data_IF_139865635582
#
_entry.id   IF_139865635582
#
_cell.length_a   1.000
_cell.length_b   1.000
_cell.length_c   1.000
_cell.angle_alpha   90.00
_cell.angle_beta   90.00
_cell.angle_gamma   90.00
#
_symmetry.space_group_name_H-M   'P 1'
#
loop_
_entity.id
_entity.type
_entity.pdbx_description
1 polymer ?
#
# COMPACT_ATOMS: atom_id res chain seq x y z
N UNK A 1 -7.84 4.60 16.64
CA UNK A 1 -9.46 4.71 15.79
C UNK A 1 -9.55 4.62 14.77
N UNK A 2 -8.99 3.45 13.91
CA UNK A 2 -9.22 3.18 12.97
C UNK A 2 -10.63 2.21 12.33
N UNK A 3 -11.20 1.46 13.38
CA UNK A 3 -12.47 0.69 13.08
C UNK A 3 -13.26 1.22 12.52
N UNK A 4 -13.42 2.25 13.08
CA UNK A 4 -14.54 3.15 12.79
C UNK A 4 -15.37 3.97 11.05
N UNK A 5 -14.33 4.14 10.84
CA UNK A 5 -14.48 4.39 9.07
C UNK A 5 -14.26 3.09 8.20
N UNK A 6 -14.15 2.15 8.16
CA UNK A 6 -14.36 1.00 7.31
C UNK A 6 -15.60 0.75 7.26
N UNK A 7 -16.31 0.65 8.30
CA UNK A 7 -18.20 0.58 8.42
C UNK A 7 -19.08 1.99 7.98
N UNK A 8 -18.46 2.81 7.65
CA UNK A 8 -19.08 4.22 7.28
C UNK A 8 -18.82 4.28 5.73
N UNK A 9 -17.87 3.37 5.09
CA UNK A 9 -17.58 3.64 3.40
C UNK A 9 -18.30 2.75 2.77
N UNK A 10 -18.73 3.29 1.35
CA UNK A 10 -19.43 2.55 0.80
C UNK A 10 -18.83 1.17 0.54
N UNK A 11 -20.13 0.25 -0.06
CA UNK A 11 -19.56 -1.39 -0.68
C UNK A 11 -18.39 -1.40 -1.52
N UNK A 12 -18.69 -0.38 -2.26
CA UNK A 12 -17.17 -0.38 -3.64
C UNK A 12 -16.23 0.34 -3.01
N UNK A 13 -16.13 1.36 -2.04
CA UNK A 13 -14.69 1.93 -1.53
C UNK A 13 -14.32 0.66 -0.82
N UNK A 14 -15.20 0.24 -0.13
CA UNK A 14 -14.32 -1.02 1.09
C UNK A 14 -13.67 -2.25 0.07
N UNK A 15 -14.41 -2.58 -1.19
CA UNK A 15 -13.73 -3.53 -2.29
C UNK A 15 -12.66 -3.08 -2.73
N UNK A 16 -12.36 -1.61 -3.42
CA UNK A 16 -11.19 -1.00 -3.93
C UNK A 16 -10.20 -0.95 -2.39
N UNK A 17 -10.33 -0.99 -1.33
CA UNK A 17 -9.05 -1.22 -0.36
C UNK A 17 -9.00 -2.41 -0.27
N UNK A 18 -9.77 -3.51 -0.57
CA UNK A 18 -9.29 -5.23 -0.25
C UNK A 18 -8.51 -5.30 -1.45
N UNK A 19 -9.11 -4.82 -2.61
CA UNK A 19 -8.23 -4.88 -3.87
C UNK A 19 -6.49 -4.13 -3.83
N UNK A 20 -6.66 -3.14 -3.44
CA UNK A 20 -5.60 -2.35 -3.20
C UNK A 20 -4.44 -3.00 -2.63
N UNK A 21 -4.91 -3.41 -1.09
CA UNK A 21 -3.69 -4.40 -0.69
C UNK A 21 -3.87 -5.38 -0.56
N UNK A 22 -4.15 -6.37 -1.27
CA UNK A 22 -3.73 -7.44 -2.25
C UNK A 22 -2.47 -6.80 -3.31
N UNK A 23 -2.93 -6.15 -4.14
CA UNK A 23 -1.98 -5.45 -4.62
C UNK A 23 -0.96 -4.75 -4.29
N UNK A 24 -0.95 -4.44 -3.54
CA UNK A 24 0.16 -3.33 -2.80
C UNK A 24 1.25 -4.20 -2.56
N UNK A 25 0.88 -5.64 -2.21
CA UNK A 25 2.43 -6.56 -1.16
C UNK A 25 3.04 -7.33 -2.35
N UNK A 26 2.34 -7.66 -3.69
CA UNK A 26 3.44 -8.02 -4.72
C UNK A 26 3.70 -7.27 -5.31
N UNK A 27 3.36 -5.60 -5.37
CA UNK A 27 4.28 -4.59 -6.23
C UNK A 27 4.98 -4.26 -5.38
N UNK A 28 5.28 -3.64 -3.76
CA UNK A 28 6.14 -3.83 -3.09
C UNK A 28 7.63 -4.67 -3.66
N UNK A 29 7.37 -6.23 -3.43
CA UNK A 29 8.34 -7.18 -3.87
C UNK A 29 8.71 -6.87 -5.08
N UNK A 30 8.28 -6.44 -5.97
CA UNK A 30 8.78 -6.22 -7.23
C UNK A 30 9.74 -5.15 -7.13
N UNK A 31 9.20 -4.40 -6.58
CA UNK A 31 9.82 -2.91 -6.58
C UNK A 31 11.08 -2.98 -5.70
N UNK A 32 10.86 -3.59 -4.78
CA UNK A 32 12.36 -3.97 -3.86
C UNK A 32 13.30 -4.73 -4.40
N UNK A 33 12.84 -5.80 -5.30
CA UNK A 33 13.67 -6.64 -6.42
C UNK A 33 14.47 -5.43 -7.31
N UNK A 34 13.61 -4.68 -7.43
CA UNK A 34 14.47 -3.89 -9.00
C UNK A 34 15.35 -2.79 -8.18
N UNK A 35 14.86 -1.76 -6.88
CA UNK A 35 15.91 -1.34 -6.75
C UNK A 35 17.25 -1.91 -6.21
N UNK A 36 17.13 -3.56 -5.66
CA UNK A 36 17.94 -4.62 -5.29
C UNK A 36 19.26 -4.82 -6.69
N UNK A 37 18.58 -4.44 -7.49
CA UNK A 37 19.43 -4.95 -8.67
C UNK A 37 19.77 -3.25 -9.70
N UNK A 38 19.18 -2.46 -9.32
CA UNK A 38 19.40 -0.66 -9.97
C UNK A 38 18.66 0.01 -9.36
N UNK A 39 19.67 0.33 -8.21
CA UNK A 39 19.37 1.44 -7.09
C UNK A 39 19.01 2.47 -8.15
N UNK A 40 18.15 3.30 -8.41
CA UNK A 40 18.11 4.38 -8.53
C UNK A 40 17.35 5.25 -7.88
N UNK A 41 17.81 6.36 -6.98
CA UNK A 41 17.45 7.54 -6.02
C UNK A 41 15.55 7.61 -5.89
N UNK A 42 14.77 7.78 -7.39
CA UNK A 42 13.70 7.74 -7.58
C UNK A 42 12.86 6.50 -6.85
N UNK A 43 13.62 5.13 -7.67
CA UNK A 43 12.84 4.39 -7.39
C UNK A 43 12.36 3.86 -5.51
N UNK A 44 13.66 4.31 -5.18
CA UNK A 44 13.66 4.79 -3.57
C UNK A 44 12.52 5.45 -2.95
N UNK A 45 12.29 6.78 -3.54
CA UNK A 45 10.95 7.26 -3.09
C UNK A 45 10.36 6.95 -3.27
N UNK A 46 10.18 6.08 -4.34
CA UNK A 46 8.79 5.69 -4.90
C UNK A 46 8.22 4.32 -4.04
N UNK A 47 9.60 3.53 -3.63
CA UNK A 47 9.29 2.45 -2.96
C UNK A 47 8.99 2.92 -0.90
N UNK A 48 9.63 3.94 -0.89
CA UNK A 48 9.19 4.18 0.71
C UNK A 48 7.48 5.02 0.66
N UNK A 49 7.27 5.37 0.16
CA UNK A 49 5.85 6.16 -0.53
C UNK A 49 4.83 4.56 -0.50
N UNK A 50 5.41 3.87 -1.42
CA UNK A 50 4.59 2.48 -1.55
C UNK A 50 4.05 2.00 0.04
N UNK A 51 5.59 2.25 0.83
CA UNK A 51 5.62 0.54 2.02
C UNK A 51 4.46 1.94 3.16
N UNK A 52 4.58 3.42 3.43
CA UNK A 52 3.97 4.48 3.98
C UNK A 52 2.61 4.09 3.74
N UNK A 53 2.14 4.03 2.45
CA UNK A 53 0.76 3.64 2.06
C UNK A 53 0.17 2.29 2.49
N UNK A 54 1.42 1.32 2.67
CA UNK A 54 1.19 -0.22 2.84
C UNK A 54 0.85 -0.34 4.64
N UNK A 55 1.28 0.60 5.27
CA UNK A 55 1.82 0.52 6.39
C UNK A 55 0.03 1.57 6.76
N UNK A 56 -0.05 2.51 6.08
CA UNK A 56 -1.25 2.87 5.98
C UNK A 56 -2.50 2.22 6.61
N UNK A 57 -2.54 0.80 4.75
CA UNK A 57 -3.21 0.09 5.37
C UNK A 57 -3.57 -1.04 6.46
N UNK A 58 -2.48 -1.53 6.90
CA UNK A 58 -1.92 -2.29 7.68
C UNK A 58 -2.86 -2.08 9.08
N UNK A 59 -2.33 -0.57 9.10
CA UNK A 59 -2.88 0.02 10.64
C UNK A 59 -4.32 0.42 10.72
N UNK A 60 -5.38 0.15 9.70
CA UNK A 60 -6.62 0.62 9.03
C UNK A 60 -7.05 1.82 9.69
N UNK A 61 -5.82 3.03 9.47
CA UNK A 61 -6.14 4.14 9.32
C UNK A 61 -6.70 4.78 8.50
N UNK A 62 -6.83 4.06 7.09
CA UNK A 62 -7.67 4.34 6.13
C UNK A 62 -9.06 3.68 6.18
#
# INVERSE_FOLDING_TARGET
MGRFYRFRLPPWARHFLLVLEQITIPLVVFQALRTLFLPSTFDVILLSLLVLLAVSFYLEWL
#
